data_IF_443277715418
#
_entry.id   IF_443277715418
#
_cell.length_a   1.000
_cell.length_b   1.000
_cell.length_c   1.000
_cell.angle_alpha   90.00
_cell.angle_beta   90.00
_cell.angle_gamma   90.00
#
_symmetry.space_group_name_H-M   'P 1'
#
loop_
_entity.id
_entity.type
_entity.pdbx_description
1 polymer ?
#
# COMPACT_ATOMS: atom_id res chain seq x y z
N UNK A 1 6.33 10.77 19.94
CA UNK A 1 5.68 9.84 18.95
C UNK A 1 5.87 11.38 18.22
N UNK A 2 5.75 11.20 16.71
CA UNK A 2 5.92 11.37 15.93
C UNK A 2 4.47 11.97 15.40
N UNK A 3 3.86 12.94 14.63
CA UNK A 3 2.62 13.12 13.81
C UNK A 3 1.55 12.27 13.75
N UNK A 4 2.38 11.51 12.44
CA UNK A 4 2.06 10.40 11.93
C UNK A 4 1.96 9.43 12.70
N UNK A 5 2.82 8.70 13.63
CA UNK A 5 2.35 7.72 14.37
C UNK A 5 0.99 8.11 15.36
N UNK A 6 1.00 9.52 16.15
CA UNK A 6 -0.55 9.62 16.32
C UNK A 6 -1.98 9.76 15.25
N UNK A 7 -1.45 10.09 14.27
CA UNK A 7 -2.60 9.93 13.02
C UNK A 7 -2.75 8.22 12.95
N UNK A 8 -2.52 7.45 12.90
CA UNK A 8 -2.10 6.15 13.25
C UNK A 8 -2.87 5.53 14.61
N UNK A 9 -3.32 5.52 14.83
CA UNK A 9 -4.27 5.90 16.26
C UNK A 9 -5.83 6.53 16.24
N UNK A 10 -5.69 7.58 15.98
CA UNK A 10 -6.46 8.61 15.64
C UNK A 10 -7.71 8.10 14.40
N UNK A 11 -7.18 7.50 13.30
CA UNK A 11 -7.73 6.95 11.92
C UNK A 11 -8.82 6.38 12.78
N UNK A 12 -8.32 5.33 13.69
CA UNK A 12 -9.54 4.16 13.63
C UNK A 12 -9.66 4.14 15.45
N UNK A 13 -9.37 5.77 15.78
CA UNK A 13 -10.85 5.96 16.93
C UNK A 13 -12.02 6.51 16.65
N UNK A 14 -12.71 5.77 17.49
CA UNK A 14 -14.63 6.18 17.17
C UNK A 14 -14.18 7.53 18.08
N UNK A 15 -13.43 8.71 18.44
CA UNK A 15 -13.55 10.00 19.24
C UNK A 15 -13.29 10.88 18.20
N UNK A 16 -12.84 10.25 17.19
CA UNK A 16 -12.21 11.20 15.70
C UNK A 16 -12.75 12.12 15.10
N UNK A 17 -12.35 13.31 14.68
CA UNK A 17 -13.32 13.94 14.16
C UNK A 17 -12.35 14.96 13.39
N UNK A 18 -13.35 15.33 11.66
CA UNK A 18 -12.55 16.21 10.78
C UNK A 18 -12.56 17.59 10.54
N UNK A 19 -11.60 18.15 10.71
CA UNK A 19 -11.73 19.57 10.58
C UNK A 19 -11.02 20.09 9.57
N UNK A 20 -11.70 20.94 8.66
CA UNK A 20 -11.16 21.37 7.49
C UNK A 20 -9.94 21.64 7.18
N UNK A 21 -9.78 22.96 7.96
CA UNK A 21 -8.37 24.00 8.68
C UNK A 21 -7.37 22.75 9.12
N UNK A 22 -7.33 21.95 10.33
CA UNK A 22 -6.84 21.69 11.21
C UNK A 22 -6.51 20.07 10.98
N UNK A 23 -7.35 19.37 10.42
CA UNK A 23 -7.32 18.07 9.82
C UNK A 23 -8.04 17.10 10.61
N UNK A 24 -7.50 16.01 11.10
CA UNK A 24 -7.66 15.10 12.32
C UNK A 24 -7.69 15.28 13.61
N UNK A 25 -8.82 15.59 14.16
CA UNK A 25 -8.91 15.88 15.88
C UNK A 25 -9.85 15.15 16.79
N UNK A 26 -8.71 15.24 18.10
CA UNK A 26 -9.44 14.67 18.95
C UNK A 26 -11.24 14.98 19.26
N UNK A 27 -12.32 14.45 18.58
CA UNK A 27 -13.63 14.99 19.19
C UNK A 27 -14.18 15.25 20.63
N UNK A 28 -12.91 14.64 21.56
CA UNK A 28 -13.45 15.01 23.07
C UNK A 28 -13.08 16.56 23.46
N UNK A 29 -11.40 16.26 22.60
CA UNK A 29 -10.70 17.99 23.42
C UNK A 29 -10.68 19.12 22.26
N UNK A 30 -11.25 18.88 20.64
CA UNK A 30 -10.60 19.36 20.04
C UNK A 30 -10.06 19.90 19.40
N UNK A 31 -8.87 19.45 19.88
CA UNK A 31 -7.49 19.53 19.37
C UNK A 31 -6.60 18.14 18.97
N UNK A 32 -5.69 18.32 18.08
CA UNK A 32 -4.52 17.17 17.70
C UNK A 32 -4.19 16.61 18.94
N UNK A 33 -3.89 15.23 18.89
CA UNK A 33 -3.19 14.50 19.20
C UNK A 33 -1.93 14.84 19.78
N UNK A 34 -1.89 15.15 21.50
CA UNK A 34 -0.68 15.50 21.83
C UNK A 34 -0.07 14.14 22.69
N UNK A 35 -0.65 13.21 22.72
CA UNK A 35 0.23 12.21 23.69
C UNK A 35 1.54 11.66 23.52
N UNK A 36 1.99 10.99 24.25
CA UNK A 36 3.28 10.39 24.70
C UNK A 36 3.47 8.99 23.97
N UNK A 37 3.20 8.44 24.32
CA UNK A 37 3.00 6.88 23.73
C UNK A 37 1.40 6.02 23.25
N UNK A 38 0.20 6.72 24.45
CA UNK A 38 -0.93 5.73 24.10
C UNK A 38 -1.95 7.23 24.95
N UNK A 39 -2.74 7.06 24.17
CA UNK A 39 -3.95 7.74 24.51
C UNK A 39 -4.99 6.87 25.04
N UNK A 40 -5.20 7.50 26.35
CA UNK A 40 -6.60 6.90 27.84
C UNK A 40 -7.75 7.00 27.03
N UNK A 41 -8.18 7.61 26.09
CA UNK A 41 -9.78 7.78 25.72
C UNK A 41 -9.57 6.86 24.28
N UNK A 42 -8.62 6.63 23.60
CA UNK A 42 -8.78 5.39 22.94
C UNK A 42 -9.66 4.64 22.96
N UNK A 43 -11.10 4.39 21.78
CA UNK A 43 -12.07 3.76 21.51
C UNK A 43 -11.67 3.06 20.19
N UNK A 44 -11.49 2.32 20.20
CA UNK A 44 -11.23 1.34 18.91
C UNK A 44 -12.46 1.07 17.83
N UNK A 45 -12.46 1.85 16.67
CA UNK A 45 -13.02 1.63 15.66
C UNK A 45 -13.34 0.20 14.79
N UNK A 46 -13.63 -0.59 14.57
CA UNK A 46 -13.40 -1.65 14.02
C UNK A 46 -13.86 -1.25 12.63
N UNK A 47 -15.19 -0.56 12.03
CA UNK A 47 -14.85 -0.59 10.78
C UNK A 47 -14.57 0.69 10.23
N UNK A 48 -13.52 1.71 10.76
CA UNK A 48 -12.44 2.63 10.32
C UNK A 48 -11.39 1.81 10.19
N UNK A 49 -11.14 0.98 11.05
CA UNK A 49 -9.97 0.24 10.95
C UNK A 49 -9.60 -0.92 9.52
N UNK A 50 -11.24 -1.36 9.12
CA UNK A 50 -11.10 -2.59 8.11
C UNK A 50 -11.44 -1.07 6.66
N UNK A 51 -11.81 -0.06 6.92
CA UNK A 51 -11.29 0.77 6.04
C UNK A 51 -10.38 1.64 5.72
N UNK A 52 -9.61 2.01 6.92
CA UNK A 52 -8.07 2.10 6.27
C UNK A 52 -7.17 1.27 6.25
N UNK A 53 -7.89 0.01 6.52
CA UNK A 53 -6.68 -1.01 5.98
C UNK A 53 -7.12 -1.25 4.38
N UNK A 54 -8.64 -1.38 3.73
CA UNK A 54 -8.99 -1.34 2.53
C UNK A 54 -8.33 0.05 1.66
N UNK A 55 -8.30 0.87 2.64
CA UNK A 55 -7.70 2.09 1.51
C UNK A 55 -5.92 2.03 1.42
N UNK A 56 -5.36 1.16 2.44
CA UNK A 56 -4.02 1.05 2.13
C UNK A 56 -3.89 0.46 1.14
N UNK A 57 -4.61 -0.77 0.98
CA UNK A 57 -4.65 -1.79 0.14
C UNK A 57 -4.76 -1.15 -0.89
N UNK A 58 -5.52 -0.30 -1.42
CA UNK A 58 -5.90 0.03 -2.70
C UNK A 58 -4.73 0.97 -3.14
N UNK A 59 -4.54 2.39 -2.53
CA UNK A 59 -3.60 2.98 -2.76
C UNK A 59 -1.88 2.69 -3.31
N UNK A 60 -2.04 1.70 -2.81
CA UNK A 60 -0.66 0.38 -2.96
C UNK A 60 -0.53 -0.38 -3.92
N UNK A 61 -1.92 -0.61 -4.24
CA UNK A 61 -1.93 -1.15 -5.49
C UNK A 61 -1.80 -0.74 -7.26
N UNK A 62 -1.89 -1.68 -8.22
CA UNK A 62 -1.79 -1.08 -9.39
C UNK A 62 -3.44 -0.79 -10.14
N UNK A 63 -3.71 0.32 -9.76
CA UNK A 63 -5.01 1.09 -10.35
C UNK A 63 -5.01 0.62 -11.96
N UNK A 64 -3.92 0.56 -12.64
CA UNK A 64 -3.97 0.52 -14.27
C UNK A 64 -4.47 -1.13 -14.60
N UNK A 65 -4.22 -1.55 -13.72
CA UNK A 65 -4.44 -3.27 -13.80
C UNK A 65 -5.74 -3.74 -13.49
N UNK A 66 -6.73 -3.02 -12.81
CA UNK A 66 -8.23 -3.24 -12.29
C UNK A 66 -7.95 -3.92 -11.35
N UNK A 67 -7.24 -4.37 -10.44
CA UNK A 67 -7.14 -5.50 -9.14
C UNK A 67 -6.28 -4.51 -8.09
N UNK A 68 -6.74 -3.81 -7.34
CA UNK A 68 -6.34 -3.10 -6.21
C UNK A 68 -5.69 -3.71 -4.96
N UNK A 69 -6.77 -4.94 -4.99
CA UNK A 69 -6.39 -5.88 -3.80
C UNK A 69 -5.87 -6.79 -3.65
N UNK A 70 -5.74 -7.83 -4.88
CA UNK A 70 -4.73 -8.82 -4.95
C UNK A 70 -3.46 -8.90 -5.50
N UNK A 71 -2.90 -8.62 -4.06
CA UNK A 71 -1.40 -9.14 -3.99
C UNK A 71 -0.91 -10.11 -4.93
N UNK A 72 -1.28 -11.07 -4.70
CA UNK A 72 -0.38 -12.48 -5.25
C UNK A 72 -1.15 -12.33 -7.21
N UNK A 73 -1.87 -11.66 -7.43
CA UNK A 73 -1.68 -11.58 -9.21
C UNK A 73 -0.81 -10.33 -9.25
N UNK A 74 -1.18 -9.44 -8.42
CA UNK A 74 -0.19 -8.29 -8.83
C UNK A 74 1.39 -8.59 -8.71
N UNK A 75 1.73 -9.45 -7.67
CA UNK A 75 3.06 -10.04 -7.57
C UNK A 75 3.44 -10.91 -8.87
N UNK A 76 2.62 -12.17 -9.16
CA UNK A 76 2.79 -12.40 -10.35
C UNK A 76 2.74 -12.04 -11.72
N UNK A 77 1.67 -11.14 -12.08
CA UNK A 77 1.78 -10.07 -13.41
C UNK A 77 2.85 -9.41 -13.77
N UNK A 78 3.36 -8.32 -12.59
CA UNK A 78 4.32 -7.88 -12.47
C UNK A 78 5.92 -8.96 -12.76
N UNK A 79 6.01 -10.00 -12.36
CA UNK A 79 7.20 -11.27 -12.79
C UNK A 79 6.73 -11.44 -14.21
N UNK A 80 5.35 -11.68 -14.46
CA UNK A 80 5.25 -12.02 -16.05
C UNK A 80 5.74 -11.27 -16.82
N UNK A 81 5.38 -9.87 -16.49
CA UNK A 81 6.04 -8.40 -17.61
C UNK A 81 7.09 -8.59 -17.84
N UNK A 82 8.10 -8.84 -16.36
CA UNK A 82 9.41 -8.58 -16.16
C UNK A 82 10.25 -9.54 -17.04
N UNK A 83 9.39 -10.98 -16.92
CA UNK A 83 9.83 -12.00 -17.52
C UNK A 83 10.11 -11.66 -19.11
N UNK A 84 8.70 -11.48 -19.57
CA UNK A 84 8.52 -11.31 -21.10
C UNK A 84 9.21 -10.57 -21.61
N UNK A 85 9.58 -8.64 -21.17
CA UNK A 85 10.37 -8.08 -21.26
C UNK A 85 12.14 -8.59 -21.36
N UNK A 86 12.66 -9.47 -20.57
CA UNK A 86 13.47 -10.59 -20.80
C UNK A 86 14.14 -11.15 -21.93
N UNK A 87 12.48 -12.01 -21.93
CA UNK A 87 13.10 -13.01 -22.87
C UNK A 87 13.17 -12.06 -24.69
N UNK A 88 11.87 -11.18 -24.47
CA UNK A 88 11.95 -9.80 -25.84
C UNK A 88 13.88 -9.66 -25.96
N UNK A 89 14.12 -8.91 -25.14
CA UNK A 89 15.85 -8.24 -25.00
C UNK A 89 16.64 -9.65 -25.65
N UNK A 90 16.49 -10.78 -25.14
CA UNK A 90 17.45 -11.82 -25.55
C UNK A 90 17.43 -12.06 -26.84
N UNK A 91 15.85 -12.27 -27.38
CA UNK A 91 15.64 -12.62 -28.95
C UNK A 91 16.00 -11.46 -29.66
N UNK A 92 16.16 -10.35 -29.47
CA UNK A 92 16.67 -8.61 -30.08
C UNK A 92 18.13 -9.04 -30.37
N UNK A 93 18.70 -9.41 -29.23
CA UNK A 93 20.34 -9.73 -29.76
C UNK A 93 20.43 -10.68 -31.08
N UNK A 94 19.65 -11.49 -31.60
CA UNK A 94 20.07 -12.48 -32.40
C UNK A 94 19.41 -12.05 -33.86
N UNK A 95 18.88 -10.71 -34.15
CA UNK A 95 17.95 -10.49 -35.41
C UNK A 95 18.20 -9.20 -35.31
N UNK A 96 19.65 -8.75 -35.74
CA UNK A 96 19.95 -7.29 -36.05
C UNK A 96 20.05 -6.41 -35.17
N UNK A 97 20.74 -5.04 -35.41
CA UNK A 97 20.97 -3.96 -34.60
C UNK A 97 19.61 -2.77 -34.73
N UNK A 98 18.79 -3.12 -33.21
CA UNK A 98 17.33 -2.51 -33.49
C UNK A 98 17.61 -1.70 -32.23
N UNK A 99 18.11 -0.66 -31.95
CA UNK A 99 18.50 -0.34 -30.54
C UNK A 99 17.01 0.36 -30.39
N UNK A 100 16.42 0.55 -31.39
CA UNK A 100 15.12 1.27 -30.52
C UNK A 100 14.21 0.21 -29.47
N UNK A 101 14.14 -0.90 -29.98
CA UNK A 101 13.93 -2.08 -29.18
C UNK A 101 14.01 -2.72 -28.13
N UNK A 102 15.72 -2.11 -27.37
CA UNK A 102 15.69 -1.72 -26.12
C UNK A 102 15.53 -1.05 -25.31
N UNK A 103 14.63 0.01 -25.84
CA UNK A 103 13.75 1.09 -25.04
C UNK A 103 12.65 0.91 -24.46
N UNK A 104 12.10 0.13 -25.59
CA UNK A 104 10.72 -0.57 -25.09
C UNK A 104 10.71 -1.42 -24.16
N UNK A 105 11.80 -2.77 -24.31
CA UNK A 105 11.61 -4.00 -23.47
C UNK A 105 12.49 -3.53 -22.09
N UNK A 106 13.37 -2.27 -22.04
CA UNK A 106 13.24 -2.08 -20.68
C UNK A 106 12.29 -1.37 -19.84
N UNK A 107 11.24 -0.50 -20.46
CA UNK A 107 10.44 0.49 -20.28
C UNK A 107 9.15 -1.09 -19.70
N UNK A 108 9.21 -2.38 -20.20
CA UNK A 108 8.30 -3.39 -19.96
C UNK A 108 8.89 -4.36 -18.62
N UNK A 109 10.29 -3.79 -18.79
CA UNK A 109 10.85 -4.25 -17.13
C UNK A 109 10.94 -3.75 -16.08
N UNK A 110 10.96 -2.20 -16.27
CA UNK A 110 10.77 -1.52 -14.86
C UNK A 110 9.31 -1.34 -14.63
N UNK A 111 8.63 -1.30 -15.54
CA UNK A 111 6.65 -1.26 -15.24
C UNK A 111 6.06 -2.97 -14.40
N UNK A 112 6.84 -3.91 -15.23
CA UNK A 112 6.59 -4.89 -14.54
C UNK A 112 7.60 -5.49 -12.77
N UNK A 113 8.37 -4.74 -12.47
CA UNK A 113 9.63 -4.53 -11.96
C UNK A 113 8.48 -3.92 -10.43
N UNK A 114 8.21 -2.47 -11.24
CA UNK A 114 7.54 -1.46 -10.11
C UNK A 114 5.93 -2.30 -9.34
N UNK A 115 5.63 -3.14 -10.76
CA UNK A 115 3.92 -3.75 -10.31
C UNK A 115 4.33 -4.83 -9.21
N UNK A 116 5.24 -5.65 -9.47
CA UNK A 116 5.94 -6.68 -8.87
C UNK A 116 5.87 -5.83 -7.09
N UNK A 117 7.03 -5.16 -7.33
CA UNK A 117 7.22 -4.28 -5.90
C UNK A 117 5.89 -3.96 -5.19
N UNK A 118 4.97 -3.71 -5.73
CA UNK A 118 4.04 -2.80 -5.27
C UNK A 118 3.04 -4.16 -4.52
N UNK A 119 2.98 -5.14 -5.09
CA UNK A 119 2.55 -6.81 -4.95
C UNK A 119 3.02 -7.11 -3.77
N UNK A 120 4.54 -7.02 -3.41
CA UNK A 120 5.16 -7.48 -2.19
C UNK A 120 4.96 -6.41 -1.14
N UNK A 121 4.82 -5.35 -1.71
CA UNK A 121 4.13 -4.17 -0.43
C UNK A 121 2.55 -4.55 0.32
N UNK A 122 1.65 -4.96 -0.53
CA UNK A 122 0.44 -5.06 -0.03
C UNK A 122 0.93 -6.08 0.58
N UNK A 123 1.39 -7.50 0.54
CA UNK A 123 1.66 -8.78 1.22
C UNK A 123 2.19 -8.45 2.08
N UNK A 124 2.92 -7.13 2.63
CA UNK A 124 3.32 -6.78 3.99
C UNK A 124 2.31 -6.02 4.54
N UNK A 125 0.91 -5.48 4.25
CA UNK A 125 0.66 -4.75 4.83
C UNK A 125 -0.87 -5.98 5.20
N UNK A 126 -1.02 -6.76 4.17
CA UNK A 126 -1.84 -7.80 4.51
C UNK A 126 -1.32 -8.45 5.68
N UNK A 127 -0.32 -8.91 5.51
CA UNK A 127 0.33 -9.76 7.01
C UNK A 127 0.24 -9.29 7.98
N UNK A 128 0.58 -7.75 8.23
CA UNK A 128 0.38 -7.30 9.33
C UNK A 128 -0.73 -6.90 9.69
N UNK A 129 -2.10 -6.75 9.11
CA UNK A 129 -3.64 -7.01 9.60
C UNK A 129 -3.77 -8.17 10.15
N UNK A 130 -3.40 -9.32 9.21
CA UNK A 130 -3.54 -10.73 9.75
C UNK A 130 -2.57 -10.82 11.43
N UNK A 131 -1.81 -10.40 11.49
CA UNK A 131 -1.38 -10.51 13.15
C UNK A 131 -1.79 -9.39 14.02
N UNK A 132 -2.31 -8.85 13.53
CA UNK A 132 -3.11 -7.95 14.59
C UNK A 132 -4.53 -8.49 15.18
N UNK A 133 -5.15 -8.91 14.28
CA UNK A 133 -6.55 -9.51 13.94
C UNK A 133 -6.33 -11.18 15.26
N UNK A 134 -5.08 -11.73 14.96
CA UNK A 134 -4.92 -12.84 15.55
C UNK A 134 -4.42 -12.84 17.06
N UNK A 135 -3.73 -11.25 17.13
CA UNK A 135 -3.47 -10.87 18.86
C UNK A 135 -4.49 -10.51 19.54
N UNK A 136 -5.27 -9.71 18.82
CA UNK A 136 -6.52 -9.19 19.20
C UNK A 136 -7.94 -10.38 19.51
N UNK A 137 -7.40 -11.57 19.51
CA UNK A 137 -8.24 -12.84 20.43
C UNK A 137 -7.79 -13.69 21.19
N UNK A 138 -6.34 -13.38 21.19
CA UNK A 138 -5.88 -13.90 22.89
C UNK A 138 -6.29 -13.02 23.95
#
# INVERSE_FOLDING_TARGET
MKREEHLEFCKICRNREFDFHKGLLCGLTNELANFENNCETFEKDNEAEEVEFLSKMENTGDHISGDDFDFKKNKSKGFDKMALGIVLTAVSFFISDYTGVYVVTFGIIAYGYRQHSRGVEQEKIFMKEKEKSEKGKN
#
